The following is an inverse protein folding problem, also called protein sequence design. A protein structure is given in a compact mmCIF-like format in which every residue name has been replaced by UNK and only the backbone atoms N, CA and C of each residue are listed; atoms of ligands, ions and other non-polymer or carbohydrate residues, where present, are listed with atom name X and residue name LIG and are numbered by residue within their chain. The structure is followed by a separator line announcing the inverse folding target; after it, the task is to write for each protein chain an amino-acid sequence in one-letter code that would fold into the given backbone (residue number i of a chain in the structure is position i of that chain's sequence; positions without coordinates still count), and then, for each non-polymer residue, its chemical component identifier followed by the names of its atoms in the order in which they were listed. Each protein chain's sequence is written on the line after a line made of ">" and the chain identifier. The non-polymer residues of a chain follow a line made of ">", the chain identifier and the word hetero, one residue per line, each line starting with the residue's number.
data_IF_028210751744
#
_entry.id   IF_028210751744
#
_cell.length_a   1.000
_cell.length_b   1.000
_cell.length_c   1.000
_cell.angle_alpha   90.00
_cell.angle_beta   90.00
_cell.angle_gamma   90.00
#
_symmetry.space_group_name_H-M   'P 1'
#
loop_
_entity.id
_entity.type
_entity.pdbx_description
1 polymer ?
#
# COMPACT_ATOMS: atom_id res chain seq x y z
N UNK A 1 22.77 -15.59 -5.84
CA UNK A 1 21.30 -15.61 -5.70
C UNK A 1 20.64 -14.51 -6.83
N UNK A 2 19.21 -15.32 -6.71
CA UNK A 2 18.68 -14.81 -8.14
C UNK A 2 18.17 -13.28 -7.41
N UNK A 3 17.82 -13.09 -8.93
CA UNK A 3 16.68 -11.72 -8.82
C UNK A 3 15.75 -11.29 -9.58
N UNK A 4 14.60 -11.26 -8.82
CA UNK A 4 13.35 -10.60 -9.61
C UNK A 4 13.42 -9.58 -9.48
N UNK A 5 12.99 -8.73 -11.09
CA UNK A 5 12.68 -7.82 -11.25
C UNK A 5 11.21 -7.41 -11.90
N UNK A 6 10.44 -6.54 -11.56
CA UNK A 6 9.56 -5.80 -11.98
C UNK A 6 9.04 -4.41 -12.18
N UNK A 7 8.84 -4.23 -13.75
CA UNK A 7 8.46 -2.98 -13.98
C UNK A 7 6.82 -2.89 -14.29
N UNK A 8 5.61 -2.63 -14.00
CA UNK A 8 4.34 -2.70 -14.33
C UNK A 8 4.65 -4.48 -13.85
N UNK A 9 3.93 -4.85 -15.72
CA UNK A 9 3.11 -5.54 -16.30
C UNK A 9 4.85 -6.83 -16.52
N UNK A 10 5.56 -6.08 -17.23
CA UNK A 10 7.23 -6.96 -17.06
C UNK A 10 7.85 -7.38 -15.78
N UNK A 11 8.10 -8.29 -15.78
CA UNK A 11 8.67 -9.05 -14.85
C UNK A 11 9.54 -10.36 -15.60
N UNK A 12 10.57 -10.22 -14.85
CA UNK A 12 11.80 -11.14 -14.72
C UNK A 12 12.23 -11.70 -13.64
N UNK A 13 12.64 -12.95 -13.51
CA UNK A 13 13.43 -13.66 -12.54
C UNK A 13 14.80 -14.22 -13.22
N UNK A 14 16.02 -13.57 -12.91
CA UNK A 14 17.09 -14.15 -13.44
C UNK A 14 18.36 -14.70 -12.41
N UNK A 15 19.91 -15.07 -13.14
CA UNK A 15 20.26 -15.74 -12.41
C UNK A 15 21.80 -14.83 -11.58
N UNK A 16 21.87 -13.15 -12.25
CA UNK A 16 23.02 -12.45 -12.15
C UNK A 16 22.32 -11.07 -12.53
N UNK A 17 23.38 -10.17 -11.84
CA UNK A 17 23.08 -8.73 -11.97
C UNK A 17 23.01 -8.29 -13.99
N UNK A 18 24.36 -9.23 -14.47
CA UNK A 18 24.10 -8.64 -15.83
C UNK A 18 22.71 -8.82 -17.12
N UNK A 19 22.19 -10.16 -16.38
CA UNK A 19 21.16 -10.21 -17.29
C UNK A 19 19.94 -9.52 -16.88
N UNK A 20 20.18 -8.80 -15.32
CA UNK A 20 18.94 -8.42 -14.71
C UNK A 20 19.26 -6.61 -15.33
N UNK A 21 20.55 -5.81 -15.78
CA UNK A 21 20.55 -4.87 -16.68
C UNK A 21 20.32 -5.08 -17.79
N UNK A 22 20.61 -6.42 -18.41
CA UNK A 22 19.56 -6.65 -20.08
C UNK A 22 18.14 -6.31 -20.20
N UNK A 23 17.45 -7.03 -18.81
CA UNK A 23 16.46 -6.81 -18.84
C UNK A 23 15.45 -5.45 -18.90
N UNK A 24 16.37 -5.10 -18.10
CA UNK A 24 16.34 -3.00 -17.84
C UNK A 24 16.61 -1.95 -19.07
N UNK A 25 17.65 -2.63 -20.14
CA UNK A 25 17.86 -1.93 -21.06
C UNK A 25 17.10 -2.43 -21.97
N UNK A 26 16.05 -3.46 -21.74
CA UNK A 26 15.18 -3.92 -23.53
C UNK A 26 13.95 -3.11 -22.80
N UNK A 27 13.44 -2.09 -21.86
CA UNK A 27 12.80 -1.53 -21.53
C UNK A 27 12.81 -0.10 -22.13
N UNK A 28 12.02 0.50 -22.70
CA UNK A 28 12.20 1.78 -23.74
C UNK A 28 12.24 3.10 -22.18
N UNK A 29 11.26 3.25 -21.65
CA UNK A 29 10.73 3.96 -20.61
C UNK A 29 12.08 4.57 -19.72
N UNK A 30 13.19 3.11 -19.57
CA UNK A 30 13.93 3.20 -18.23
C UNK A 30 15.31 3.81 -18.65
N UNK A 31 15.45 4.96 -18.48
CA UNK A 31 17.19 5.37 -18.38
C UNK A 31 17.92 4.90 -17.71
N UNK A 32 18.71 3.80 -18.11
CA UNK A 32 20.03 3.65 -17.61
C UNK A 32 21.17 3.93 -17.52
N UNK A 33 21.56 5.29 -16.22
CA UNK A 33 22.62 5.95 -16.62
C UNK A 33 23.45 4.75 -15.81
N UNK A 34 25.03 4.94 -15.83
CA UNK A 34 25.79 4.61 -15.35
C UNK A 34 26.06 4.72 -14.02
N UNK A 35 25.52 5.32 -13.20
CA UNK A 35 25.31 5.63 -11.81
C UNK A 35 24.31 5.05 -11.58
N UNK A 36 22.76 4.72 -12.18
CA UNK A 36 21.97 3.78 -11.78
C UNK A 36 22.71 2.16 -11.81
N UNK A 37 23.57 1.95 -13.16
CA UNK A 37 23.89 0.68 -13.13
C UNK A 37 24.91 -0.05 -11.95
N UNK A 38 25.38 1.12 -11.66
CA UNK A 38 26.42 1.08 -10.47
C UNK A 38 25.78 0.83 -9.01
N UNK A 39 24.78 1.91 -8.51
CA UNK A 39 23.81 1.11 -7.46
C UNK A 39 23.04 -0.01 -7.17
N UNK A 40 22.74 -0.87 -8.63
CA UNK A 40 22.53 -1.95 -8.82
C UNK A 40 23.51 -2.87 -8.72
N UNK A 41 24.65 -2.76 -8.93
CA UNK A 41 25.74 -3.80 -8.52
C UNK A 41 26.30 -3.63 -7.34
N UNK A 42 25.97 -2.34 -7.04
CA UNK A 42 26.34 -2.64 -5.21
C UNK A 42 25.16 -3.33 -4.69
N UNK A 43 24.37 -2.94 -4.77
CA UNK A 43 22.94 -3.16 -3.84
C UNK A 43 23.11 -4.89 -4.28
N UNK A 44 23.01 -5.62 -5.07
CA UNK A 44 22.88 -6.85 -5.79
C UNK A 44 24.31 -7.87 -4.99
N UNK A 45 25.48 -6.95 -4.43
CA UNK A 45 26.66 -7.67 -3.81
C UNK A 45 26.61 -7.34 -2.38
N UNK A 46 25.65 -6.27 -2.00
CA UNK A 46 25.49 -5.93 -0.56
C UNK A 46 24.58 -7.05 0.24
N UNK A 47 24.70 -7.35 1.27
CA UNK A 47 23.81 -8.22 2.14
C UNK A 47 22.79 -7.73 2.55
N UNK A 48 22.27 -6.34 1.70
CA UNK A 48 20.86 -6.31 1.92
C UNK A 48 19.84 -7.15 1.14
N UNK A 49 18.95 -7.81 1.70
CA UNK A 49 18.26 -8.52 1.67
C UNK A 49 16.68 -7.80 1.08
N UNK A 50 16.52 -6.68 1.53
CA UNK A 50 14.88 -5.84 1.09
C UNK A 50 14.56 -5.18 -0.12
N UNK A 51 13.47 -5.37 -0.44
CA UNK A 51 13.57 -4.97 -1.94
C UNK A 51 13.41 -3.56 -2.55
N UNK A 52 14.80 -3.06 -3.08
CA UNK A 52 14.96 -1.44 -3.29
C UNK A 52 13.73 -1.44 -4.74
N UNK A 53 13.65 -0.03 -4.69
CA UNK A 53 12.66 0.58 -5.76
C UNK A 53 13.69 1.47 -6.38
N UNK A 54 13.70 1.41 -7.42
CA UNK A 54 14.02 2.44 -8.38
C UNK A 54 12.75 3.06 -9.32
N UNK A 55 13.34 4.96 -8.35
CA UNK A 55 12.58 5.55 -9.45
C UNK A 55 12.67 6.10 -11.01
N UNK A 56 11.92 5.78 -11.80
CA UNK A 56 11.85 6.24 -13.67
C UNK A 56 11.43 7.73 -13.61
N UNK A 57 10.17 7.43 -12.95
CA UNK A 57 9.13 8.97 -13.13
C UNK A 57 8.48 9.06 -11.79
N UNK A 58 7.90 10.18 -11.68
CA UNK A 58 6.60 10.61 -10.66
C UNK A 58 5.92 9.41 -10.59
N UNK A 59 5.38 8.83 -9.23
CA UNK A 59 4.70 7.61 -9.21
C UNK A 59 5.13 6.26 -9.64
N UNK A 60 6.22 6.26 -10.98
CA UNK A 60 6.28 5.31 -11.75
C UNK A 60 8.31 4.74 -10.81
N UNK A 61 7.98 3.56 -10.99
CA UNK A 61 9.51 2.85 -10.30
C UNK A 61 9.51 1.46 -10.58
N UNK A 62 10.48 0.81 -10.88
CA UNK A 62 10.78 -0.80 -10.72
C UNK A 62 11.52 -1.38 -9.56
N UNK A 63 11.44 -2.68 -8.99
CA UNK A 63 11.35 -3.33 -7.87
C UNK A 63 12.94 -4.68 -8.35
N UNK A 64 13.68 -4.61 -7.34
CA UNK A 64 14.81 -5.60 -7.58
C UNK A 64 14.78 -6.56 -6.15
N UNK A 65 14.22 -7.49 -6.36
CA UNK A 65 13.90 -8.83 -5.22
C UNK A 65 15.49 -9.52 -5.67
N UNK A 66 15.74 -9.55 -4.08
CA UNK A 66 16.55 -10.86 -3.55
C UNK A 66 15.71 -12.00 -3.36
N UNK A 67 16.21 -13.06 -3.81
CA UNK A 67 15.87 -14.43 -3.91
C UNK A 67 16.03 -15.27 -3.79
N UNK A 68 15.88 -16.34 -2.85
CA UNK A 68 16.60 -18.11 -3.38
C UNK A 68 15.40 -18.99 -4.44
N UNK A 69 14.64 -18.20 -4.74
CA UNK A 69 13.58 -19.47 -5.97
C UNK A 69 14.47 -19.80 -6.95
N UNK A 70 14.40 -20.54 -6.92
CA UNK A 70 14.97 -21.36 -8.83
C UNK A 70 14.15 -20.84 -9.84
N UNK A 71 12.48 -20.79 -9.80
CA UNK A 71 11.84 -20.63 -10.68
C UNK A 71 10.63 -19.38 -10.42
N UNK A 72 10.01 -18.99 -11.92
CA UNK A 72 9.05 -17.85 -11.48
C UNK A 72 7.99 -18.12 -10.78
N UNK A 73 7.98 -19.53 -11.13
CA UNK A 73 6.35 -20.17 -10.42
C UNK A 73 7.18 -20.46 -8.90
N UNK A 74 8.42 -20.64 -8.54
CA UNK A 74 8.78 -21.10 -7.08
C UNK A 74 8.20 -19.42 -6.46
N UNK A 75 9.15 -18.55 -7.09
CA UNK A 75 8.96 -17.10 -6.94
C UNK A 75 7.50 -16.59 -6.21
N UNK A 76 6.26 -16.83 -7.27
CA UNK A 76 5.20 -16.51 -6.88
C UNK A 76 4.72 -17.40 -5.60
N UNK A 77 5.09 -18.68 -5.75
CA UNK A 77 3.95 -19.86 -4.64
C UNK A 77 5.20 -19.57 -3.57
N UNK A 78 5.53 -19.09 -3.26
CA UNK A 78 6.76 -19.61 -2.39
C UNK A 78 6.11 -17.64 -0.97
N UNK A 79 5.65 -16.47 -2.37
CA UNK A 79 5.12 -15.22 -1.82
C UNK A 79 3.36 -15.46 -1.44
N UNK A 80 3.27 -16.92 -1.93
CA UNK A 80 1.69 -17.29 -1.32
C UNK A 80 1.82 -18.36 -0.35
N UNK A 81 3.13 -18.55 0.36
CA UNK A 81 3.38 -19.46 0.81
C UNK A 81 3.81 -18.48 2.28
N UNK A 82 4.43 -17.23 2.19
CA UNK A 82 4.88 -16.29 3.16
C UNK A 82 3.41 -15.64 3.52
N UNK A 83 2.48 -16.11 2.67
CA UNK A 83 1.09 -15.37 3.21
C UNK A 83 0.48 -16.38 4.34
N UNK A 84 0.79 -17.73 4.40
CA UNK A 84 0.33 -18.77 5.41
C UNK A 84 1.35 -19.71 5.98
N UNK A 85 2.12 -19.07 6.74
CA UNK A 85 3.50 -19.93 7.29
C UNK A 85 3.12 -19.36 8.62
N UNK A 86 2.74 -20.06 9.95
CA UNK A 86 2.58 -19.62 11.02
C UNK A 86 3.97 -19.38 11.48
N UNK A 87 4.66 -18.30 11.91
CA UNK A 87 5.55 -17.90 12.61
C UNK A 87 5.61 -18.49 13.83
N UNK A 88 6.69 -19.06 14.25
CA UNK A 88 6.57 -19.63 16.03
C UNK A 88 7.12 -18.41 16.47
N UNK A 89 6.63 -17.55 17.10
CA UNK A 89 6.76 -16.24 17.88
C UNK A 89 5.12 -15.87 18.11
N UNK A 90 4.51 -16.11 19.68
CA UNK A 90 3.10 -15.25 20.06
C UNK A 90 2.95 -13.90 19.74
N UNK A 91 3.84 -13.04 19.25
CA UNK A 91 4.04 -11.52 18.66
C UNK A 91 2.59 -11.78 16.88
N UNK A 92 1.76 -11.10 17.21
CA UNK A 92 0.64 -11.25 15.43
C UNK A 92 1.49 -10.34 15.15
N UNK A 93 1.87 -11.25 13.82
CA UNK A 93 2.03 -10.12 12.72
C UNK A 93 1.82 -8.84 12.24
N UNK A 94 2.47 -7.67 12.42
CA UNK A 94 1.54 -6.43 11.82
C UNK A 94 0.69 -6.56 10.55
N UNK A 95 1.30 -7.51 9.75
CA UNK A 95 1.21 -7.50 8.42
C UNK A 95 -0.29 -8.66 8.08
N UNK A 96 -0.24 -9.54 8.74
CA UNK A 96 -1.60 -10.85 9.20
C UNK A 96 -2.35 -9.98 9.69
N UNK A 97 -2.37 -9.09 10.54
CA UNK A 97 -3.42 -8.18 11.49
C UNK A 97 -3.75 -7.17 10.09
N UNK A 98 -2.89 -7.06 9.32
CA UNK A 98 -3.36 -5.93 7.82
C UNK A 98 -3.77 -7.02 7.04
N UNK A 99 -3.80 -7.60 6.84
CA UNK A 99 -3.96 -8.77 5.63
C UNK A 99 -5.62 -9.27 5.93
N UNK A 100 -5.85 -9.76 7.33
CA UNK A 100 -7.14 -9.82 8.14
C UNK A 100 -7.93 -8.44 8.19
N UNK A 101 -7.25 -7.54 8.08
CA UNK A 101 -7.93 -5.94 8.33
C UNK A 101 -8.62 -5.56 7.25
N UNK A 102 -7.80 -5.80 6.17
CA UNK A 102 -8.53 -5.44 4.92
C UNK A 102 -9.22 -6.26 4.18
N UNK A 103 -9.05 -7.06 4.79
CA UNK A 103 -10.02 -8.73 4.49
C UNK A 103 -11.50 -8.32 5.29
N UNK A 104 -11.52 -7.59 6.32
CA UNK A 104 -12.44 -7.17 7.06
C UNK A 104 -13.10 -6.29 6.51
N UNK A 105 -12.38 -5.36 5.76
CA UNK A 105 -12.94 -4.08 5.23
C UNK A 105 -13.69 -4.29 4.29
N UNK A 106 -13.62 -5.24 3.57
CA UNK A 106 -14.55 -5.39 2.43
C UNK A 106 -15.17 -6.60 2.41
N UNK A 107 -15.51 -7.43 3.65
CA UNK A 107 -16.11 -8.07 4.10
C UNK A 107 -17.89 -7.55 3.67
N UNK A 108 -18.26 -8.37 2.31
CA UNK A 108 -19.72 -8.18 2.75
C UNK A 108 -20.58 -8.53 3.56
N UNK A 109 -21.02 -7.66 4.69
CA UNK A 109 -21.54 -7.77 6.18
C UNK A 109 -22.80 -6.87 6.33
N UNK A 110 -23.91 -6.77 5.85
CA UNK A 110 -24.69 -5.41 6.08
C UNK A 110 -24.92 -5.47 7.64
N UNK A 111 -25.02 -3.93 7.59
CA UNK A 111 -25.98 -3.63 9.08
C UNK A 111 -25.31 -2.29 9.50
N UNK A 112 -25.69 -2.12 10.59
CA UNK A 112 -25.24 -0.97 11.65
C UNK A 112 -23.78 -0.70 11.72
N UNK A 113 -22.52 0.25 11.36
CA UNK A 113 -21.34 0.19 11.35
C UNK A 113 -21.22 1.68 12.04
N UNK A 114 -20.34 1.35 13.05
CA UNK A 114 -19.52 3.00 13.93
C UNK A 114 -18.63 3.32 12.70
N UNK A 115 -18.05 4.52 12.25
CA UNK A 115 -16.87 4.60 11.45
C UNK A 115 -16.14 5.71 12.34
N UNK A 116 -14.99 5.65 12.51
CA UNK A 116 -14.23 6.86 12.85
C UNK A 116 -13.00 7.18 12.14
N UNK A 117 -12.85 8.44 11.98
CA UNK A 117 -11.45 9.19 11.01
C UNK A 117 -11.14 9.85 11.27
N UNK A 118 -9.84 10.02 11.00
CA UNK A 118 -9.17 11.02 11.51
C UNK A 118 -8.49 11.82 9.96
N UNK A 119 -8.47 12.81 9.84
CA UNK A 119 -8.32 13.32 8.26
C UNK A 119 -8.18 15.36 8.52
N UNK A 120 -7.72 15.78 7.45
CA UNK A 120 -6.68 17.25 7.69
C UNK A 120 -8.26 17.90 7.30
N UNK A 121 -8.62 18.62 7.52
CA UNK A 121 -9.68 19.59 7.49
C UNK A 121 -9.10 21.19 7.22
N UNK A 122 -9.48 21.25 5.97
CA UNK A 122 -9.24 22.54 5.57
C UNK A 122 -10.32 23.50 6.01
N UNK A 123 -9.87 24.75 7.03
CA UNK A 123 -10.94 25.70 7.36
C UNK A 123 -10.24 27.18 7.27
N UNK A 124 -10.99 28.46 6.93
CA UNK A 124 -10.70 29.88 6.61
C UNK A 124 -10.39 30.20 7.65
N UNK A 125 -9.40 31.06 8.03
CA UNK A 125 -9.13 31.69 9.40
C UNK A 125 -9.91 32.96 8.94
N UNK A 126 -11.22 33.48 9.51
CA UNK A 126 -11.72 35.00 9.07
C UNK A 126 -11.54 36.00 8.93
N UNK A 127 -10.47 36.50 9.72
CA UNK A 127 -9.36 37.59 9.86
C UNK A 127 -8.15 38.06 8.71
N UNK A 128 -8.16 36.67 8.18
CA UNK A 128 -6.83 36.99 7.34
C UNK A 128 -7.07 36.26 5.78
N UNK A 129 -8.49 35.63 6.00
CA UNK A 129 -8.79 34.95 4.65
C UNK A 129 -8.07 33.71 4.48
N UNK A 130 -6.60 33.48 5.03
CA UNK A 130 -5.83 32.56 4.86
C UNK A 130 -7.00 31.06 5.54
N UNK A 131 -6.26 30.09 4.19
CA UNK A 131 -6.77 28.69 4.70
C UNK A 131 -5.33 28.31 5.87
N UNK A 132 -6.05 27.21 6.72
CA UNK A 132 -5.15 26.10 7.67
C UNK A 132 -5.94 24.60 7.46
N UNK A 133 -4.63 23.88 7.62
CA UNK A 133 -5.12 22.21 8.17
C UNK A 133 -5.22 21.95 9.23
N UNK A 134 -6.55 21.49 9.95
CA UNK A 134 -6.33 21.05 11.21
C UNK A 134 -6.61 19.77 11.32
N UNK A 135 -6.10 18.89 12.04
CA UNK A 135 -6.47 17.41 12.45
C UNK A 135 -7.89 17.83 13.00
N UNK A 136 -8.39 16.79 12.12
CA UNK A 136 -9.93 16.55 12.59
C UNK A 136 -10.59 15.14 12.99
N UNK A 137 -10.82 14.75 14.12
CA UNK A 137 -11.56 13.29 14.54
C UNK A 137 -12.73 13.38 14.12
N UNK A 138 -13.69 12.44 13.60
CA UNK A 138 -14.79 12.47 12.75
C UNK A 138 -15.63 11.01 13.50
N UNK A 139 -16.17 10.72 14.17
CA UNK A 139 -17.38 9.50 14.19
C UNK A 139 -18.28 9.87 14.05
N UNK A 140 -19.28 8.57 13.17
CA UNK A 140 -20.51 8.15 12.59
C UNK A 140 -21.07 7.12 12.80
N UNK A 141 -22.03 7.18 13.23
CA UNK A 141 -22.95 5.66 13.43
C UNK A 141 -23.67 6.06 11.81
N UNK A 142 -23.57 4.48 10.89
CA UNK A 142 -24.59 4.64 9.44
C UNK A 142 -24.60 3.22 9.34
N UNK A 143 -25.74 3.31 8.17
CA UNK A 143 -25.94 2.05 7.65
C UNK A 143 -24.85 1.68 6.54
N UNK A 144 -24.86 0.23 6.69
CA UNK A 144 -23.11 -0.10 5.27
C UNK A 144 -23.53 -1.61 4.76
N UNK A 145 -22.66 -1.86 3.90
CA UNK A 145 -22.91 -3.09 3.66
C UNK A 145 -21.60 -3.68 3.43
N UNK A 146 -20.41 -3.12 4.37
CA UNK A 146 -19.11 -3.47 4.57
C UNK A 146 -18.47 -2.45 5.36
N UNK A 147 -17.10 -2.63 5.60
CA UNK A 147 -16.77 -1.36 6.72
C UNK A 147 -15.89 -0.48 5.45
N UNK A 148 -15.74 -0.98 4.08
CA UNK A 148 -15.49 -0.40 3.08
C UNK A 148 -16.42 0.96 2.71
N UNK A 149 -17.76 0.34 2.66
CA UNK A 149 -18.82 0.96 2.08
C UNK A 149 -19.57 1.86 3.25
N UNK A 150 -19.21 1.96 4.57
CA UNK A 150 -19.18 2.86 6.04
C UNK A 150 -17.75 3.60 5.56
N UNK A 151 -16.70 3.32 5.37
CA UNK A 151 -15.81 4.65 4.89
C UNK A 151 -16.21 5.74 3.89
N UNK A 152 -16.95 4.57 2.50
CA UNK A 152 -17.31 6.02 1.60
C UNK A 152 -18.27 6.59 1.85
N UNK A 153 -19.48 6.28 2.52
CA UNK A 153 -20.38 6.90 2.80
C UNK A 153 -20.08 7.99 3.80
N UNK A 154 -19.05 8.24 4.71
CA UNK A 154 -18.45 8.79 5.62
C UNK A 154 -18.01 9.83 5.04
N UNK A 155 -16.88 9.40 4.17
CA UNK A 155 -16.18 10.41 3.05
C UNK A 155 -17.08 11.47 1.99
N UNK A 156 -17.78 10.94 2.11
CA UNK A 156 -19.17 11.36 0.76
C UNK A 156 -19.43 12.44 1.81
N UNK A 157 -20.26 12.09 3.04
CA UNK A 157 -20.93 12.80 3.56
C UNK A 157 -19.92 14.47 3.76
N UNK A 158 -18.58 13.97 4.56
CA UNK A 158 -17.80 14.97 4.53
C UNK A 158 -17.40 16.37 3.42
N UNK A 159 -16.95 15.11 1.86
CA UNK A 159 -17.12 16.47 0.85
C UNK A 159 -18.04 17.29 0.57
N UNK A 160 -19.23 17.10 1.03
CA UNK A 160 -20.21 17.97 1.18
C UNK A 160 -20.06 19.58 1.86
N UNK A 161 -19.53 18.77 3.00
CA UNK A 161 -19.80 19.79 4.18
C UNK A 161 -18.24 20.36 4.45
N UNK A 162 -17.36 19.88 4.21
CA UNK A 162 -15.92 20.77 4.08
C UNK A 162 -15.35 21.26 2.92
N UNK A 163 -13.94 22.16 3.43
CA UNK A 163 -13.90 22.96 2.03
C UNK A 163 -12.86 21.17 1.34
N UNK A 164 -12.86 21.78 -0.48
CA UNK A 164 -12.88 20.60 -1.16
C UNK A 164 -10.62 20.26 -1.10
N UNK A 165 -9.93 21.49 -0.09
CA UNK A 165 -8.62 20.93 -0.08
C UNK A 165 -8.17 19.85 0.86
N UNK A 166 -9.56 19.84 2.01
CA UNK A 166 -9.53 18.76 2.77
C UNK A 166 -8.48 17.28 2.43
N UNK A 167 -7.87 16.90 3.05
CA UNK A 167 -7.14 15.44 3.22
C UNK A 167 -7.87 14.33 4.04
N UNK A 168 -8.17 13.58 3.00
CA UNK A 168 -8.80 12.23 3.36
C UNK A 168 -7.76 10.96 3.62
N UNK A 169 -7.71 10.33 4.59
CA UNK A 169 -6.67 9.18 4.72
C UNK A 169 -7.30 8.15 3.54
N UNK A 170 -6.49 7.42 3.33
CA UNK A 170 -6.85 5.86 2.62
C UNK A 170 -7.76 5.34 4.31
N UNK A 171 -8.61 4.28 3.04
CA UNK A 171 -9.71 3.16 4.29
C UNK A 171 -8.69 2.43 4.98
N UNK A 172 -7.72 1.84 4.00
CA UNK A 172 -6.65 1.08 4.40
C UNK A 172 -5.36 1.28 5.42
N UNK A 173 -5.75 2.59 5.87
CA UNK A 173 -4.97 3.22 6.47
C UNK A 173 -5.16 3.05 7.90
N UNK A 174 -4.40 3.65 8.64
CA UNK A 174 -4.63 3.60 10.35
C UNK A 174 -5.43 4.79 10.89
N UNK A 175 -5.39 5.66 9.97
CA UNK A 175 -6.99 6.74 10.33
C UNK A 175 -7.81 6.74 10.24
N UNK A 176 -8.68 5.39 9.71
CA UNK A 176 -9.61 4.59 9.88
C UNK A 176 -9.80 3.37 10.49
N UNK A 177 -11.38 3.68 11.43
CA UNK A 177 -11.24 2.18 12.56
C UNK A 177 -12.80 2.06 11.93
N UNK A 178 -13.16 1.29 12.05
CA UNK A 178 -14.98 0.61 11.64
C UNK A 178 -15.41 -0.30 12.80
N UNK A 179 -16.35 -0.25 13.63
CA UNK A 179 -16.90 -1.66 14.67
C UNK A 179 -18.61 -1.71 13.90
N UNK A 180 -18.61 -3.34 13.81
CA UNK A 180 -19.79 -3.17 13.22
C UNK A 180 -21.04 -3.63 14.59
N UNK A 181 -21.91 -3.13 14.52
CA UNK A 181 -23.22 -2.90 15.51
C UNK A 181 -24.34 -3.76 15.53
N UNK A 182 -24.16 -4.43 14.49
CA UNK A 182 -25.41 -5.40 14.31
C UNK A 182 -26.09 -5.22 13.12
N UNK A 183 -26.65 -5.87 12.65
CA UNK A 183 -28.10 -6.02 11.49
C UNK A 183 -29.03 -5.17 11.71
N UNK A 184 -29.59 -4.44 10.73
CA UNK A 184 -30.51 -3.17 10.68
C UNK A 184 -31.64 -4.43 10.32
N UNK A 185 -32.97 -4.28 11.26
CA UNK A 185 -34.17 -4.85 10.83
C UNK A 185 -35.22 -4.25 9.65
#
# INVERSE_FOLDING_TARGET
>A
MNLYLRYFDKETLVGNVDEALDFLHSIPEIELTPELEADIRDYVASDVFYPKRYKVRPRIYFIIIKTAAATMLDFKQKKALRTNLPTASGVPDRRDVNISAVTRLTEEHPGWYEGALDFKRVVMIPSTGKHEYRDTHFVAQCKANSGMDCYNRIVEHLKERVDNRSQFPSAKGKNFHFKYLGMWK
#
